data_IF_819851326616
#
_entry.id   IF_819851326616
#
_cell.length_a   1.000
_cell.length_b   1.000
_cell.length_c   1.000
_cell.angle_alpha   90.00
_cell.angle_beta   90.00
_cell.angle_gamma   90.00
#
_symmetry.space_group_name_H-M   'P 1'
#
loop_
_entity.id
_entity.type
_entity.pdbx_description
1 polymer ?
#
# COMPACT_ATOMS: atom_id res chain seq x y z
N UNK A 1 -2.42 -8.51 21.16
CA UNK A 1 -1.54 -9.27 20.87
C UNK A 1 -0.37 -7.84 20.29
N UNK A 2 1.13 -7.94 20.88
CA UNK A 2 1.79 -6.78 19.74
C UNK A 2 2.37 -7.03 18.57
N UNK A 3 1.56 -5.43 17.94
CA UNK A 3 1.92 -5.64 16.24
C UNK A 3 3.61 -6.03 15.90
N UNK A 4 3.92 -6.73 14.91
CA UNK A 4 5.21 -7.26 14.56
C UNK A 4 5.77 -6.45 13.01
N UNK A 5 6.96 -6.29 13.31
CA UNK A 5 7.55 -5.39 12.35
C UNK A 5 8.88 -6.05 12.19
N UNK A 6 9.06 -5.97 10.94
CA UNK A 6 10.64 -6.75 10.32
C UNK A 6 11.00 -5.57 9.65
N UNK A 7 11.88 -5.51 9.97
CA UNK A 7 13.03 -4.24 9.13
C UNK A 7 14.17 -5.06 8.42
N UNK A 8 14.21 -4.65 6.88
CA UNK A 8 15.17 -5.32 6.40
C UNK A 8 15.91 -3.84 5.74
N UNK A 9 17.06 -4.07 6.32
CA UNK A 9 18.11 -2.89 6.33
C UNK A 9 19.53 -3.55 6.27
N UNK A 10 20.62 -3.28 5.68
CA UNK A 10 22.13 -3.78 4.95
C UNK A 10 22.96 -3.22 6.22
N UNK A 11 22.78 -1.87 6.43
CA UNK A 11 23.39 -1.00 7.69
C UNK A 11 23.20 -1.65 9.05
N UNK A 12 23.70 -2.39 9.28
CA UNK A 12 23.99 -2.84 10.80
C UNK A 12 23.27 -1.62 12.13
N UNK A 13 23.77 -0.62 11.59
CA UNK A 13 23.60 0.79 12.52
C UNK A 13 22.48 1.12 12.67
N UNK A 14 22.21 1.25 11.19
CA UNK A 14 20.59 2.22 11.11
C UNK A 14 19.89 1.27 11.47
N UNK A 15 19.84 -0.09 10.70
CA UNK A 15 19.13 -1.27 11.82
C UNK A 15 18.70 -1.72 12.84
N UNK A 16 19.51 -1.42 13.73
CA UNK A 16 19.80 -1.16 15.50
C UNK A 16 19.33 -0.39 15.97
N UNK A 17 19.47 1.07 15.34
CA UNK A 17 18.85 2.09 16.14
C UNK A 17 17.25 2.03 15.44
N UNK A 18 16.72 2.00 14.04
CA UNK A 18 15.40 1.92 13.72
C UNK A 18 14.79 0.71 15.17
N UNK A 19 15.30 -0.73 14.95
CA UNK A 19 14.98 -1.49 15.90
C UNK A 19 14.61 -1.16 17.34
N UNK A 20 15.71 -0.21 17.61
CA UNK A 20 15.82 0.19 19.16
C UNK A 20 14.62 1.24 19.62
N UNK A 21 14.19 2.02 18.29
CA UNK A 21 13.22 2.78 18.58
C UNK A 21 11.91 2.32 18.62
N UNK A 22 11.50 1.45 17.75
CA UNK A 22 10.61 0.87 17.40
C UNK A 22 9.79 0.13 18.53
N UNK A 23 11.20 -0.49 19.22
CA UNK A 23 10.63 -1.62 20.45
C UNK A 23 10.48 -0.38 22.00
N UNK A 24 10.83 1.14 21.39
CA UNK A 24 10.14 1.89 22.69
C UNK A 24 8.69 2.29 22.89
N UNK A 25 8.75 2.04 21.40
CA UNK A 25 6.72 2.76 21.35
C UNK A 25 6.08 0.90 20.89
N UNK A 26 6.39 0.25 21.75
CA UNK A 26 6.16 -1.36 22.12
C UNK A 26 6.17 -2.21 21.09
N UNK A 27 5.97 -2.34 19.74
CA UNK A 27 6.10 -3.41 18.65
C UNK A 27 7.04 -4.25 19.07
N UNK A 28 6.60 -5.20 18.41
CA UNK A 28 7.76 -6.33 17.94
C UNK A 28 8.07 -6.32 17.17
N UNK A 29 9.78 -6.33 17.03
CA UNK A 29 10.67 -6.01 16.11
C UNK A 29 11.54 -7.12 15.76
N UNK A 30 11.92 -7.78 14.28
CA UNK A 30 12.76 -8.43 14.16
C UNK A 30 13.35 -7.64 13.13
N UNK A 31 14.58 -8.33 12.82
CA UNK A 31 15.69 -7.54 12.14
C UNK A 31 16.41 -8.24 10.90
N UNK A 32 16.32 -8.04 9.85
CA UNK A 32 16.59 -8.85 9.00
C UNK A 32 18.05 -7.82 7.85
N UNK A 33 19.11 -8.89 7.43
CA UNK A 33 20.19 -7.30 6.86
C UNK A 33 19.72 -7.90 5.12
N UNK A 34 19.44 -8.58 5.19
CA UNK A 34 18.52 -9.18 3.71
C UNK A 34 17.10 -9.63 3.32
N UNK A 35 17.27 -9.93 1.90
CA UNK A 35 15.73 -10.96 1.36
C UNK A 35 15.47 -11.94 2.68
N UNK A 36 16.72 -12.57 2.39
CA UNK A 36 17.13 -14.13 3.21
C UNK A 36 16.49 -14.60 4.43
N UNK A 37 17.17 -13.60 5.12
CA UNK A 37 17.56 -13.45 6.65
C UNK A 37 15.48 -13.02 6.84
N UNK A 38 15.28 -11.84 6.05
CA UNK A 38 13.15 -11.77 5.99
C UNK A 38 12.35 -12.72 5.84
N UNK A 39 12.58 -13.61 4.58
CA UNK A 39 11.98 -14.61 4.09
C UNK A 39 11.75 -15.57 5.65
N UNK A 40 13.46 -15.65 6.02
CA UNK A 40 12.97 -17.00 7.35
C UNK A 40 12.96 -16.53 8.47
N UNK A 41 12.54 -15.33 9.11
CA UNK A 41 11.50 -14.45 9.63
C UNK A 41 10.16 -14.77 9.50
N UNK A 42 9.88 -14.68 8.21
CA UNK A 42 8.36 -14.56 8.28
C UNK A 42 7.88 -15.72 7.91
N UNK A 43 8.35 -16.99 7.54
CA UNK A 43 8.31 -18.09 7.62
C UNK A 43 7.92 -18.67 9.13
N UNK A 44 8.39 -17.88 9.89
CA UNK A 44 8.39 -18.55 11.04
C UNK A 44 7.00 -17.57 12.05
N UNK A 45 7.31 -16.58 11.86
CA UNK A 45 6.69 -15.58 12.33
C UNK A 45 5.97 -14.53 11.59
N UNK A 46 4.84 -14.60 10.88
CA UNK A 46 4.52 -13.38 9.72
C UNK A 46 4.85 -11.70 10.60
N UNK A 47 4.78 -11.32 9.62
CA UNK A 47 4.57 -9.41 9.78
C UNK A 47 3.76 -8.66 9.95
N UNK A 48 3.44 -7.96 10.61
CA UNK A 48 1.94 -7.03 10.44
C UNK A 48 2.48 -5.80 9.63
N UNK A 49 4.15 -5.39 9.41
CA UNK A 49 4.52 -3.93 8.31
C UNK A 49 5.80 -4.96 7.93
N UNK A 50 6.25 -4.39 7.23
CA UNK A 50 7.65 -4.86 6.41
C UNK A 50 8.15 -3.05 6.24
N UNK A 51 9.66 -2.66 6.69
CA UNK A 51 10.27 -1.73 6.63
C UNK A 51 11.19 -2.07 5.60
N UNK A 52 11.27 -1.59 4.68
CA UNK A 52 12.65 -2.23 3.60
C UNK A 52 13.19 -1.19 3.04
N UNK A 53 14.66 -1.16 3.56
CA UNK A 53 15.45 0.03 2.57
C UNK A 53 15.05 -0.95 0.85
N UNK A 54 15.32 0.19 -0.04
CA UNK A 54 15.36 0.07 -1.78
C UNK A 54 16.68 -0.24 -1.83
N UNK A 55 18.01 0.66 -1.30
CA UNK A 55 19.10 0.37 -1.66
C UNK A 55 19.70 -0.79 -0.81
N UNK A 56 19.60 -2.40 -0.66
CA UNK A 56 20.04 -3.20 0.05
C UNK A 56 21.10 -3.94 -1.39
N UNK A 57 21.83 -4.76 -0.39
CA UNK A 57 22.74 -5.72 -1.33
C UNK A 57 22.23 -6.61 -2.05
N UNK A 58 22.21 -6.57 -2.79
CA UNK A 58 22.01 -8.01 -3.67
C UNK A 58 20.55 -8.06 -3.96
N UNK A 59 19.35 -8.70 -3.48
CA UNK A 59 18.04 -8.45 -3.93
C UNK A 59 17.60 -7.00 -3.53
N UNK A 60 17.32 -6.24 -4.09
CA UNK A 60 16.77 -4.95 -3.81
C UNK A 60 15.50 -4.74 -3.61
N UNK A 61 15.43 -3.89 -2.69
CA UNK A 61 14.06 -3.55 -1.86
C UNK A 61 13.39 -3.49 -2.58
N UNK A 62 12.70 -3.06 -3.85
CA UNK A 62 11.43 -3.21 -5.31
C UNK A 62 11.61 -4.12 -4.99
N UNK A 63 12.13 -5.38 -5.60
CA UNK A 63 11.69 -6.66 -5.81
C UNK A 63 11.37 -7.46 -4.69
N UNK A 64 11.80 -7.18 -3.18
CA UNK A 64 11.33 -7.38 -2.28
C UNK A 64 9.76 -7.42 -2.01
N UNK A 65 9.54 -5.75 -2.32
CA UNK A 65 8.14 -4.99 -2.04
C UNK A 65 7.51 -5.89 -3.29
N UNK A 66 7.82 -6.19 -4.33
CA UNK A 66 6.59 -6.71 -5.43
C UNK A 66 6.39 -8.21 -5.15
N UNK A 67 7.09 -9.48 -4.31
CA UNK A 67 7.30 -10.32 -4.29
C UNK A 67 6.63 -10.40 -2.63
N UNK A 68 6.71 -9.87 -1.79
CA UNK A 68 5.98 -9.60 -0.09
C UNK A 68 4.80 -9.15 -0.93
N UNK A 69 4.20 -8.59 -1.61
CA UNK A 69 3.30 -7.81 -2.19
C UNK A 69 1.84 -9.41 -2.59
N UNK A 70 2.68 -10.19 -3.79
CA UNK A 70 1.91 -11.12 -3.97
C UNK A 70 1.86 -12.34 -3.00
N UNK A 71 2.69 -12.22 -1.70
CA UNK A 71 2.84 -13.16 -0.93
C UNK A 71 1.63 -12.96 0.40
N UNK A 72 1.73 -12.04 0.57
CA UNK A 72 1.16 -11.29 2.04
C UNK A 72 0.57 -9.97 1.84
N UNK A 73 -0.29 -10.05 2.78
CA UNK A 73 -1.41 -8.62 3.41
C UNK A 73 -0.30 -7.17 4.20
N UNK A 74 0.80 -7.93 4.39
CA UNK A 74 1.49 -7.10 5.57
C UNK A 74 1.45 -5.76 4.90
N UNK A 75 2.10 -4.82 5.52
CA UNK A 75 1.74 -3.10 5.48
C UNK A 75 3.56 -3.09 4.46
N UNK A 76 3.85 -2.73 4.05
CA UNK A 76 4.95 -2.44 3.23
C UNK A 76 5.58 -0.36 3.11
N UNK A 77 6.09 -0.10 3.94
CA UNK A 77 6.59 1.09 3.88
C UNK A 77 8.21 1.04 3.47
N UNK A 78 8.36 1.68 2.22
CA UNK A 78 9.83 1.61 1.74
C UNK A 78 11.07 2.71 2.43
N UNK A 79 11.82 2.64 2.44
CA UNK A 79 12.81 3.39 2.89
C UNK A 79 14.11 3.90 1.88
N UNK A 80 13.75 5.18 1.71
CA UNK A 80 15.03 5.46 0.17
C UNK A 80 15.45 6.65 0.31
N UNK A 81 16.56 6.73 -0.35
CA UNK A 81 17.43 8.32 -0.51
C UNK A 81 16.80 9.17 -0.95
N UNK A 82 17.33 10.25 -0.70
CA UNK A 82 16.46 11.78 -1.25
C UNK A 82 16.46 11.59 -2.46
N UNK A 83 17.61 11.67 -3.33
CA UNK A 83 17.93 11.78 -4.75
C UNK A 83 16.87 10.48 -5.54
N UNK A 84 16.25 9.87 -5.09
CA UNK A 84 15.27 9.30 -5.79
C UNK A 84 14.07 9.23 -6.06
N UNK A 85 13.73 10.27 -6.82
CA UNK A 85 11.86 10.56 -7.10
C UNK A 85 11.29 9.78 -8.15
N UNK A 86 12.02 8.90 -8.99
CA UNK A 86 11.69 8.20 -9.74
C UNK A 86 11.66 6.59 -8.83
N UNK A 87 12.46 6.51 -8.16
CA UNK A 87 12.55 5.37 -7.07
C UNK A 87 11.33 4.84 -6.24
N UNK A 88 10.64 6.01 -5.70
CA UNK A 88 9.26 6.52 -5.00
C UNK A 88 8.61 6.25 -6.06
N UNK A 89 8.04 6.75 -7.16
CA UNK A 89 7.03 6.05 -7.95
C UNK A 89 6.95 5.06 -8.23
N UNK A 90 8.16 4.23 -8.57
CA UNK A 90 8.77 3.25 -8.87
C UNK A 90 8.03 2.08 -7.92
N UNK A 91 8.53 2.36 -6.17
CA UNK A 91 8.38 1.47 -5.33
C UNK A 91 6.84 1.63 -4.98
N UNK A 92 5.96 2.29 -5.09
CA UNK A 92 4.65 2.45 -5.15
C UNK A 92 4.23 2.02 -6.02
N UNK A 93 4.35 2.08 -7.49
CA UNK A 93 4.05 0.95 -8.60
C UNK A 93 4.36 -0.46 -7.74
N UNK A 94 5.57 -0.67 -7.44
CA UNK A 94 5.65 -2.54 -6.96
C UNK A 94 4.60 -2.91 -6.21
N UNK A 95 4.16 -1.77 -5.37
CA UNK A 95 3.21 -2.49 -4.36
C UNK A 95 3.08 -1.51 -2.97
N UNK A 96 4.80 -0.77 -2.67
CA UNK A 96 4.32 -0.66 -1.36
C UNK A 96 3.11 0.50 -0.89
N UNK A 97 2.69 0.76 0.42
CA UNK A 97 1.80 1.25 0.81
C UNK A 97 2.15 2.50 1.37
N UNK A 98 3.60 3.01 1.49
CA UNK A 98 4.14 4.29 2.20
C UNK A 98 5.71 4.16 1.47
N UNK A 99 6.15 5.40 1.76
CA UNK A 99 7.58 5.45 1.87
C UNK A 99 8.18 6.34 2.65
N UNK A 100 9.54 7.00 2.66
CA UNK A 100 10.21 7.58 3.99
C UNK A 100 11.58 7.69 3.22
N UNK A 101 11.97 8.99 3.06
CA UNK A 101 13.05 9.30 2.46
C UNK A 101 14.14 9.43 3.91
N UNK A 102 15.53 9.25 3.38
CA UNK A 102 16.66 9.00 4.55
C UNK A 102 17.39 10.20 4.17
N UNK A 103 17.96 11.44 5.18
CA UNK A 103 17.94 10.71 6.66
C UNK A 103 16.46 11.20 7.03
N UNK A 104 15.66 10.57 7.80
CA UNK A 104 14.00 10.73 8.36
C UNK A 104 14.33 11.21 9.93
N UNK A 105 13.37 12.06 9.73
CA UNK A 105 12.83 12.04 11.43
C UNK A 105 11.91 11.16 11.99
N UNK A 106 12.59 10.90 13.39
CA UNK A 106 11.62 9.50 14.19
C UNK A 106 9.91 10.04 13.95
N UNK A 107 9.74 10.82 14.48
CA UNK A 107 8.70 11.49 14.33
C UNK A 107 7.64 10.98 13.09
N UNK A 108 8.15 11.37 12.29
CA UNK A 108 7.51 11.25 10.42
C UNK A 108 7.33 9.74 10.66
N UNK A 109 8.37 8.85 10.71
CA UNK A 109 8.94 7.61 10.48
C UNK A 109 7.53 6.45 11.28
N UNK A 110 7.29 7.13 12.96
CA UNK A 110 6.54 6.90 14.01
C UNK A 110 5.26 7.06 13.69
N UNK A 111 4.79 8.17 13.20
CA UNK A 111 3.30 7.97 12.66
C UNK A 111 3.10 7.48 11.42
N UNK A 112 3.58 7.54 10.49
CA UNK A 112 3.28 6.40 9.18
C UNK A 112 3.29 4.93 9.66
N UNK A 113 4.31 4.72 10.55
CA UNK A 113 4.18 3.14 10.96
C UNK A 113 3.21 3.19 12.10
N UNK A 114 2.77 3.38 12.60
CA UNK A 114 1.12 3.85 13.87
C UNK A 114 0.20 3.60 12.96
N UNK A 115 0.23 5.07 11.93
CA UNK A 115 -1.05 4.86 11.24
C UNK A 115 -1.75 3.90 9.99
N UNK A 116 -0.28 2.92 9.64
CA UNK A 116 -0.90 1.98 8.44
C UNK A 116 -1.30 0.65 9.17
N UNK A 117 0.02 0.35 10.75
CA UNK A 117 -0.78 -0.39 11.42
C UNK A 117 -2.17 -0.50 11.88
N UNK A 118 -2.60 0.69 12.18
CA UNK A 118 -3.65 1.19 12.64
C UNK A 118 -4.90 1.20 11.78
N UNK A 119 -4.68 1.32 10.64
CA UNK A 119 -5.84 1.23 9.35
C UNK A 119 -5.50 -0.82 9.15
N UNK A 120 -4.80 -1.70 9.50
CA UNK A 120 -4.56 -2.98 9.22
C UNK A 120 -4.92 -3.49 10.29
N UNK A 121 -5.44 -2.97 11.56
CA UNK A 121 -6.34 -3.52 12.12
C UNK A 121 -7.44 -3.33 12.30
N UNK A 122 -8.23 -2.20 11.82
CA UNK A 122 -9.60 -1.70 11.62
C UNK A 122 -9.91 -2.64 10.59
N UNK A 123 -9.04 -3.03 9.39
CA UNK A 123 -9.53 -3.90 8.87
C UNK A 123 -9.57 -5.53 9.00
N UNK A 124 -8.88 -5.86 10.00
CA UNK A 124 -8.47 -6.87 10.49
C UNK A 124 -10.16 -6.92 11.62
N UNK A 125 -10.86 -6.09 12.14
CA UNK A 125 -11.71 -6.18 13.09
C UNK A 125 -12.92 -5.61 12.30
N UNK A 126 -12.69 -5.40 11.57
CA UNK A 126 -13.88 -5.18 10.95
C UNK A 126 -14.27 -6.05 10.07
N UNK A 127 -15.21 -6.94 10.55
CA UNK A 127 -16.45 -8.66 10.02
C UNK A 127 -17.09 -8.23 9.21
N UNK A 128 -17.04 -8.94 8.37
CA UNK A 128 -17.44 -8.60 7.12
C UNK A 128 -19.25 -8.41 7.37
N UNK A 129 -19.80 -7.59 7.60
CA UNK A 129 -21.01 -7.12 7.39
C UNK A 129 -21.30 -7.51 5.54
N UNK A 130 -22.11 -8.31 5.36
CA UNK A 130 -22.68 -8.82 4.23
C UNK A 130 -22.90 -7.69 3.50
N UNK A 131 -22.01 -6.87 3.24
CA UNK A 131 -22.29 -5.75 2.11
C UNK A 131 -22.18 -6.18 1.00
N UNK A 132 -23.98 -6.17 -0.16
CA UNK A 132 -23.48 -6.78 -1.42
C UNK A 132 -22.34 -6.94 -1.79
N UNK A 133 -21.73 -7.92 -2.71
CA UNK A 133 -20.85 -7.90 -3.91
C UNK A 133 -20.53 -6.92 -4.29
N UNK A 134 -19.53 -5.75 -4.22
CA UNK A 134 -19.64 -4.50 -4.97
C UNK A 134 -19.15 -4.97 -6.52
N UNK A 135 -19.17 -4.88 -7.39
CA UNK A 135 -19.04 -5.16 -8.84
C UNK A 135 -18.28 -3.89 -9.71
N UNK A 136 -17.24 -4.18 -10.44
CA UNK A 136 -16.46 -2.87 -10.89
C UNK A 136 -15.85 -3.80 -12.42
N UNK A 137 -16.48 -3.77 -13.38
CA UNK A 137 -16.60 -4.47 -14.31
C UNK A 137 -17.34 -6.26 -14.44
N UNK A 138 -16.30 -6.43 -14.62
CA UNK A 138 -16.07 -8.28 -14.83
C UNK A 138 -15.24 -8.65 -12.94
N UNK A 139 -15.07 -7.91 -12.01
CA UNK A 139 -14.65 -8.08 -11.35
C UNK A 139 -15.76 -8.23 -9.92
N UNK A 140 -15.33 -8.86 -8.87
CA UNK A 140 -16.29 -8.70 -7.51
C UNK A 140 -14.77 -8.37 -6.16
N UNK A 141 -15.45 -6.85 -5.38
CA UNK A 141 -13.93 -7.07 -4.74
C UNK A 141 -14.21 -7.60 -3.37
N UNK A 142 -13.76 -8.47 -3.16
CA UNK A 142 -13.83 -9.40 -2.09
C UNK A 142 -13.01 -8.41 -0.92
N UNK A 143 -13.83 -7.47 0.11
CA UNK A 143 -13.66 -6.77 0.84
C UNK A 143 -12.35 -7.31 2.37
N UNK A 144 -13.07 -8.38 1.97
CA UNK A 144 -12.17 -9.31 3.33
C UNK A 144 -10.92 -9.63 3.08
N UNK A 145 -10.37 -9.88 2.06
CA UNK A 145 -9.30 -10.49 1.42
C UNK A 145 -8.49 -9.35 0.29
N UNK A 146 -9.51 -8.39 0.31
CA UNK A 146 -8.35 -6.78 -0.53
C UNK A 146 -8.18 -7.26 -1.82
N UNK A 147 -8.77 -8.28 -2.66
CA UNK A 147 -8.47 -8.74 -3.68
C UNK A 147 -9.58 -8.43 -5.15
N UNK A 148 -9.35 -8.64 -5.98
CA UNK A 148 -10.78 -8.37 -7.27
C UNK A 148 -10.61 -9.90 -7.23
N UNK A 149 -11.95 -10.82 -7.46
CA UNK A 149 -12.60 -12.15 -8.02
C UNK A 149 -13.19 -12.08 -9.08
N UNK A 150 -12.43 -12.28 -10.55
CA UNK A 150 -13.53 -12.68 -11.30
C UNK A 150 -14.32 -13.82 -11.29
N UNK A 151 -15.42 -13.52 -12.53
CA UNK A 151 -16.29 -15.06 -12.39
C UNK A 151 -15.84 -16.22 -13.18
N UNK A 152 -15.09 -16.01 -13.76
CA UNK A 152 -13.79 -17.45 -13.96
C UNK A 152 -12.81 -17.79 -13.26
N UNK A 153 -12.71 -17.00 -11.76
CA UNK A 153 -11.83 -17.78 -10.97
C UNK A 153 -10.81 -16.81 -10.65
N UNK A 154 -10.28 -15.59 -12.21
CA UNK A 154 -8.87 -15.23 -11.72
C UNK A 154 -9.23 -14.51 -10.53
N UNK A 155 -8.02 -14.20 -9.94
CA UNK A 155 -8.26 -13.40 -8.94
C UNK A 155 -6.64 -12.31 -8.90
N UNK A 156 -7.10 -10.56 -8.64
CA UNK A 156 -5.72 -9.95 -8.37
C UNK A 156 -5.72 -9.23 -7.35
N UNK A 157 -5.15 -9.33 -6.66
CA UNK A 157 -4.15 -8.86 -5.81
C UNK A 157 -4.42 -7.32 -5.80
N UNK A 158 -5.00 -6.75 -4.29
CA UNK A 158 -5.39 -5.29 -4.38
C UNK A 158 -3.88 -4.42 -3.28
N UNK A 159 -3.00 -3.85 -3.28
CA UNK A 159 -2.10 -2.98 -2.27
C UNK A 159 -3.16 -2.55 -1.56
N UNK A 160 -3.28 -1.87 -0.25
CA UNK A 160 -4.17 -1.62 0.59
C UNK A 160 -4.16 -0.25 -0.17
N UNK A 161 -3.37 0.81 -0.63
CA UNK A 161 -3.99 1.82 -1.32
C UNK A 161 -4.57 1.87 -2.31
N UNK A 162 -5.05 0.87 -3.18
CA UNK A 162 -5.53 0.37 -4.03
C UNK A 162 -6.92 -0.04 -3.71
N UNK A 163 -6.73 -0.64 -2.69
CA UNK A 163 -8.43 -1.16 -2.36
C UNK A 163 -8.97 -0.14 -1.38
N UNK A 164 -8.02 0.78 -0.61
CA UNK A 164 -8.33 1.85 0.04
C UNK A 164 -9.48 3.23 -1.22
N UNK A 165 -8.23 3.38 -2.26
CA UNK A 165 -8.91 4.01 -3.13
C UNK A 165 -10.39 3.70 -4.26
N UNK A 166 -10.01 2.20 -4.31
CA UNK A 166 -11.63 1.62 -5.07
C UNK A 166 -12.38 1.71 -4.19
N UNK A 167 -11.97 1.50 -2.81
CA UNK A 167 -13.74 1.26 -1.77
C UNK A 167 -14.17 3.05 -1.36
N UNK A 168 -13.41 3.50 -1.87
CA UNK A 168 -14.00 5.23 -1.81
C UNK A 168 -14.72 5.75 -3.04
N UNK A 169 -14.21 5.00 -4.12
CA UNK A 169 -14.72 5.05 -5.41
C UNK A 169 -16.07 4.42 -5.19
N UNK A 170 -16.31 3.44 -5.03
CA UNK A 170 -17.30 2.51 -4.97
C UNK A 170 -18.60 3.00 -3.43
N UNK A 171 -17.82 3.63 -2.90
CA UNK A 171 -19.15 4.40 -1.61
C UNK A 171 -19.54 5.69 -2.27
N UNK A 172 -18.93 6.48 -3.48
CA UNK A 172 -19.11 7.57 -4.11
C UNK A 172 -19.45 7.57 -6.04
N UNK A 173 -20.35 6.16 -6.09
CA UNK A 173 -20.67 6.41 -7.37
C UNK A 173 -21.09 7.90 -8.21
N UNK A 174 -20.80 8.08 -9.06
CA UNK A 174 -21.40 8.85 -9.87
C UNK A 174 -21.02 10.48 -9.23
N UNK A 175 -20.03 10.54 -8.50
CA UNK A 175 -19.50 11.65 -7.95
C UNK A 175 -18.18 11.91 -7.97
N UNK A 176 -18.26 12.84 -8.25
CA UNK A 176 -16.63 14.00 -8.77
C UNK A 176 -15.49 13.67 -7.53
N UNK A 177 -15.21 13.29 -7.15
CA UNK A 177 -14.47 13.18 -6.00
C UNK A 177 -12.83 14.37 -6.55
N UNK A 178 -12.36 15.37 -5.64
CA UNK A 178 -10.88 16.01 -5.80
C UNK A 178 -10.32 14.80 -5.56
N UNK A 179 -8.84 15.28 -5.93
CA UNK A 179 -7.44 14.64 -5.92
C UNK A 179 -7.28 14.81 -4.15
N UNK A 180 -7.16 15.63 -3.93
CA UNK A 180 -7.52 16.06 -1.95
C UNK A 180 -8.44 15.18 -1.19
N UNK A 181 -9.42 14.98 -1.69
CA UNK A 181 -10.36 14.45 -1.43
C UNK A 181 -10.24 12.94 -0.99
N UNK A 182 -10.02 12.38 -2.34
CA UNK A 182 -9.43 10.95 -2.30
C UNK A 182 -8.27 10.90 -1.63
N UNK A 183 -7.00 11.67 -1.45
CA UNK A 183 -5.88 11.40 -0.42
C UNK A 183 -6.57 11.80 0.88
N UNK A 184 -7.57 12.20 1.06
CA UNK A 184 -8.34 12.64 2.68
C UNK A 184 -9.05 11.37 2.61
N UNK A 185 -9.60 10.83 2.16
CA UNK A 185 -10.29 9.44 2.39
C UNK A 185 -9.75 8.20 1.72
N UNK A 186 -8.42 8.24 1.55
CA UNK A 186 -7.46 7.01 1.70
C UNK A 186 -6.11 7.42 2.70
N UNK A 187 -6.49 8.77 3.72
CA UNK A 187 -5.06 8.82 4.48
C UNK A 187 -4.14 9.10 4.33
N UNK A 188 -3.55 9.17 2.65
CA UNK A 188 -1.93 9.78 2.44
C UNK A 188 -2.08 10.39 2.78
N UNK A 189 -2.00 11.34 3.55
CA UNK A 189 -1.88 13.22 4.04
C UNK A 189 -0.98 13.66 4.93
N UNK A 190 -0.10 12.78 5.17
CA UNK A 190 1.38 13.32 5.86
C UNK A 190 2.66 13.32 5.31
N UNK A 191 2.72 14.18 4.11
CA UNK A 191 4.40 14.74 4.07
C UNK A 191 4.39 14.58 3.09
N UNK A 192 3.65 14.09 1.37
CA UNK A 192 3.84 14.46 0.34
C UNK A 192 3.43 15.65 -0.41
N UNK A 193 3.74 16.40 -1.01
CA UNK A 193 2.95 17.76 -1.34
C UNK A 193 2.80 17.71 -2.88
N UNK A 194 2.63 16.25 -2.99
CA UNK A 194 2.28 16.23 -4.58
C UNK A 194 1.07 15.23 -4.76
N UNK A 195 0.19 15.71 -5.49
CA UNK A 195 -1.19 15.06 -6.20
C UNK A 195 -0.60 14.24 -7.15
N UNK A 196 0.21 14.19 -7.58
CA UNK A 196 0.54 12.39 -8.49
C UNK A 196 0.37 10.73 -7.82
N UNK A 197 0.35 11.42 -6.44
CA UNK A 197 0.23 9.81 -5.41
C UNK A 197 -0.68 9.27 -6.01
N UNK A 198 -1.83 10.26 -6.03
CA UNK A 198 -3.70 9.75 -6.42
C UNK A 198 -3.24 9.06 -7.92
N UNK A 199 -2.64 9.85 -9.06
CA UNK A 199 -2.80 9.60 -10.39
C UNK A 199 -1.85 8.16 -10.61
N UNK A 200 -1.31 8.21 -9.92
CA UNK A 200 0.12 6.74 -10.02
C UNK A 200 -1.27 5.48 -9.45
N UNK A 201 -2.02 5.82 -8.11
CA UNK A 201 -2.80 4.82 -8.09
C UNK A 201 -3.78 4.71 -9.02
N UNK A 202 -4.43 5.94 -9.12
CA UNK A 202 -5.54 5.71 -10.73
C UNK A 202 -5.21 5.12 -11.59
N UNK A 203 -3.64 5.34 -12.17
CA UNK A 203 -3.47 4.37 -12.78
C UNK A 203 -3.20 2.51 -12.78
N UNK A 204 -2.92 2.68 -11.61
CA UNK A 204 -2.47 0.97 -11.51
C UNK A 204 -3.85 0.50 -11.34
N UNK A 205 -5.02 1.37 -10.37
CA UNK A 205 -6.13 0.37 -10.47
C UNK A 205 -6.95 0.63 -12.14
N UNK A 206 -6.55 1.49 -12.91
CA UNK A 206 -7.46 1.36 -14.13
C UNK A 206 -6.65 0.30 -14.73
N UNK A 207 -5.06 -0.28 -14.45
CA UNK A 207 -4.66 -1.49 -15.47
C UNK A 207 -5.19 -2.94 -14.98
N UNK A 208 -5.94 -2.56 -13.34
CA UNK A 208 -6.64 -3.83 -13.00
C UNK A 208 -8.03 -4.03 -13.37
N UNK A 209 -8.76 -2.88 -13.33
CA UNK A 209 -9.88 -3.06 -13.65
C UNK A 209 -10.64 -2.56 -15.24
N UNK A 210 -9.93 -2.09 -15.85
CA UNK A 210 -10.16 -1.39 -16.90
C UNK A 210 -10.15 -2.45 -18.31
N UNK A 211 -10.61 -2.39 -19.01
CA UNK A 211 -10.82 -3.30 -20.43
C UNK A 211 -9.68 -2.58 -21.45
N UNK A 212 -8.89 -1.29 -21.05
CA UNK A 212 -8.24 -0.43 -22.13
C UNK A 212 -8.05 0.84 -20.61
N UNK A 213 -7.25 0.68 -20.07
CA UNK A 213 -6.64 1.42 -18.93
C UNK A 213 -6.15 3.06 -19.69
N UNK A 214 -6.31 3.34 -21.18
CA UNK A 214 -5.80 4.45 -21.94
C UNK A 214 -7.67 5.13 -21.88
N UNK A 215 -8.56 4.13 -21.97
CA UNK A 215 -10.00 4.50 -22.31
C UNK A 215 -11.00 3.99 -21.00
N UNK A 216 -10.86 4.04 -20.07
CA UNK A 216 -11.65 3.71 -19.25
C UNK A 216 -12.91 3.80 -18.89
N UNK A 217 -13.53 3.14 -18.49
CA UNK A 217 -15.21 2.87 -18.91
C UNK A 217 -15.65 3.38 -16.78
N UNK A 218 -14.73 2.79 -16.20
CA UNK A 218 -15.16 2.39 -14.29
C UNK A 218 -14.65 3.72 -13.72
N UNK A 219 -13.34 4.81 -13.95
CA UNK A 219 -12.81 5.52 -13.37
C UNK A 219 -12.22 6.54 -14.74
N UNK A 220 -13.21 7.18 -14.79
CA UNK A 220 -13.00 8.91 -15.44
C UNK A 220 -12.57 9.72 -14.99
N UNK A 221 -11.31 10.15 -15.67
CA UNK A 221 -10.87 11.85 -14.90
C UNK A 221 -11.41 12.80 -15.68
N UNK A 222 -11.78 13.57 -15.01
CA UNK A 222 -12.80 14.59 -15.10
C UNK A 222 -11.29 15.93 -14.87
N UNK A 223 -10.92 16.46 -15.88
CA UNK A 223 -9.74 17.25 -16.43
C UNK A 223 -10.37 18.84 -15.20
N UNK A 224 -9.31 18.90 -14.71
CA UNK A 224 -9.31 20.13 -13.55
C UNK A 224 -10.60 20.00 -12.24
N UNK A 225 -10.82 19.39 -12.17
CA UNK A 225 -11.88 18.52 -11.01
C UNK A 225 -11.18 17.38 -10.29
N UNK A 226 -11.04 16.07 -10.84
CA UNK A 226 -10.78 14.71 -10.65
C UNK A 226 -10.67 13.37 -11.25
N UNK A 227 -11.39 12.70 -10.48
CA UNK A 227 -12.20 11.70 -10.90
C UNK A 227 -13.57 11.14 -10.58
N UNK A 228 -13.90 10.24 -11.47
CA UNK A 228 -15.97 9.77 -11.42
C UNK A 228 -15.64 8.65 -11.44
N UNK A 229 -16.42 7.85 -11.02
CA UNK A 229 -16.43 6.51 -10.74
C UNK A 229 -17.58 6.34 -10.84
N UNK A 230 -18.11 5.35 -11.96
CA UNK A 230 -19.36 5.16 -13.08
C UNK A 230 -19.77 3.89 -12.55
N UNK A 231 -21.00 2.91 -11.81
CA UNK A 231 -21.39 1.76 -10.92
C UNK A 231 -21.79 0.46 -12.96
N UNK A 232 -22.55 1.45 -13.91
CA UNK A 232 -22.72 0.79 -15.11
C UNK A 232 -21.95 1.88 -16.20
N UNK A 233 -20.74 0.37 -16.52
CA UNK A 233 -19.59 1.06 -17.82
C UNK A 233 -20.46 0.86 -18.78
N UNK A 234 -20.11 2.10 -19.54
CA UNK A 234 -20.18 2.53 -21.06
C UNK A 234 -20.45 1.55 -21.70
#
# INVERSE_FOLDING_TARGET
MSQHIVIVEDDAVTRRRLAGALRKQLYRVSEAEDAAQMEAILARDPADLLLVDINLDGKDGLTITREQRAASNAGIILLTSRDDQIDRIVGLEMGADDYVTKPFDKRELFARVKNLLMRIDQIKAAAPAPAAAAQVGAWTLDRSRRRLEASDGQIEPLTRAEYELLDAFMRHPGVILSRDRLLEMTQHRQGAPEDRTIDVLVGRLRRKVEADPARPDWIITVHGEGYLFVEDGN
#
